data_IF_704035802067
#
_entry.id   IF_704035802067
#
_cell.length_a   1.000
_cell.length_b   1.000
_cell.length_c   1.000
_cell.angle_alpha   90.00
_cell.angle_beta   90.00
_cell.angle_gamma   90.00
#
_symmetry.space_group_name_H-M   'P 1'
#
loop_
_entity.id
_entity.type
_entity.pdbx_description
1 polymer ?
#
# COMPACT_ATOMS: atom_id res chain seq x y z
N UNK A 1 -1.28 11.34 -2.99
CA UNK A 1 -2.70 11.46 -1.92
C UNK A 1 -2.88 9.92 -1.41
N UNK A 2 -3.16 9.14 -2.71
CA UNK A 2 -3.67 7.97 -2.79
C UNK A 2 -2.80 7.10 -1.63
N UNK A 3 -1.56 7.57 -1.49
CA UNK A 3 -0.52 5.71 -0.69
C UNK A 3 -1.09 6.55 0.82
N UNK A 4 -1.25 7.85 1.04
CA UNK A 4 -1.16 8.01 2.71
C UNK A 4 -2.45 7.63 3.04
N UNK A 5 -3.35 7.91 1.57
CA UNK A 5 -5.28 7.16 2.28
C UNK A 5 -5.09 5.81 2.72
N UNK A 6 -3.82 5.06 1.74
CA UNK A 6 -4.34 3.91 1.68
C UNK A 6 -3.96 3.48 3.29
N UNK A 7 -2.99 3.75 3.88
CA UNK A 7 -1.95 3.48 4.86
C UNK A 7 -2.98 4.06 5.84
N UNK A 8 -3.66 5.08 6.29
CA UNK A 8 -5.13 5.84 7.29
C UNK A 8 -6.18 4.69 7.12
N UNK A 9 -6.52 4.06 5.96
CA UNK A 9 -6.95 2.96 6.28
C UNK A 9 -7.30 1.34 6.13
N UNK A 10 -5.83 1.26 6.16
CA UNK A 10 -5.24 -0.23 6.81
C UNK A 10 -5.92 -0.28 8.74
N UNK A 11 -6.32 0.72 9.16
CA UNK A 11 -6.79 0.78 10.67
C UNK A 11 -8.16 0.88 11.17
N UNK A 12 -8.61 0.72 9.76
CA UNK A 12 -9.89 0.74 9.86
C UNK A 12 -10.96 -0.39 9.14
N UNK A 13 -11.32 -2.03 9.73
CA UNK A 13 -11.30 -3.01 9.08
C UNK A 13 -12.58 -3.47 8.11
N UNK A 14 -13.31 -2.74 8.57
CA UNK A 14 -14.85 -2.19 8.58
C UNK A 14 -14.76 -1.22 7.54
N UNK A 15 -14.09 -0.72 6.87
CA UNK A 15 -14.14 0.07 5.67
C UNK A 15 -13.12 -0.80 4.58
N UNK A 16 -12.75 -2.16 4.42
CA UNK A 16 -11.71 -2.44 3.59
C UNK A 16 -12.55 -3.54 2.45
N UNK A 17 -13.97 -3.76 1.91
CA UNK A 17 -14.84 -4.04 1.16
C UNK A 17 -15.26 -2.74 0.65
N UNK A 18 -15.09 -1.80 1.49
CA UNK A 18 -15.16 -0.46 0.06
C UNK A 18 -13.78 0.22 -0.73
N UNK A 19 -12.72 -0.18 0.53
CA UNK A 19 -11.58 0.21 -0.22
C UNK A 19 -11.28 -0.84 -1.27
N UNK A 20 -11.50 -2.28 -1.35
CA UNK A 20 -11.16 -2.72 -2.51
C UNK A 20 -11.99 -2.25 -3.64
N UNK A 21 -13.28 -1.80 -3.69
CA UNK A 21 -14.07 -1.67 -4.79
C UNK A 21 -13.58 -0.05 -5.31
N UNK A 22 -12.80 1.17 -4.42
CA UNK A 22 -12.15 2.08 -4.76
C UNK A 22 -11.00 2.14 -5.13
N UNK A 23 -10.70 1.84 -4.25
CA UNK A 23 -8.73 1.90 -4.53
C UNK A 23 -7.92 0.92 -5.14
N UNK A 24 -8.52 -0.25 -5.76
CA UNK A 24 -8.18 -1.55 -6.53
C UNK A 24 -8.16 -1.49 -8.51
N UNK A 25 -7.96 -1.46 -8.83
CA UNK A 25 -8.13 -1.57 -10.33
C UNK A 25 -9.41 -2.30 -10.69
N UNK A 26 -10.14 -2.05 -11.44
CA UNK A 26 -10.97 -2.87 -12.19
C UNK A 26 -10.36 -4.15 -12.79
N UNK A 27 -10.97 -5.30 -12.32
CA UNK A 27 -10.65 -6.64 -13.00
C UNK A 27 -10.84 -7.75 -11.76
N UNK A 28 -10.24 -8.97 -12.44
CA UNK A 28 -10.52 -10.03 -11.48
C UNK A 28 -10.21 -10.13 -9.97
N UNK A 29 -8.69 -9.29 -9.98
CA UNK A 29 -8.09 -9.36 -8.47
C UNK A 29 -8.87 -8.48 -7.61
N UNK A 30 -9.83 -7.39 -7.88
CA UNK A 30 -10.67 -6.63 -7.69
C UNK A 30 -11.68 -7.36 -6.94
N UNK A 31 -12.71 -8.16 -8.02
CA UNK A 31 -13.55 -9.09 -7.66
C UNK A 31 -13.14 -9.81 -6.30
N UNK A 32 -12.21 -10.23 -6.26
CA UNK A 32 -11.63 -11.61 -5.76
C UNK A 32 -11.45 -10.82 -4.39
N UNK A 33 -10.98 -9.56 -4.21
CA UNK A 33 -10.82 -8.56 -3.03
C UNK A 33 -11.61 -8.03 -2.61
N UNK A 34 -12.81 -8.05 -2.90
CA UNK A 34 -14.28 -7.35 -2.44
C UNK A 34 -14.72 -9.01 -1.63
N UNK A 35 -14.44 -9.95 -2.64
CA UNK A 35 -15.03 -11.53 -2.13
C UNK A 35 -14.45 -11.93 -0.60
N UNK A 36 -13.26 -11.62 -0.35
CA UNK A 36 -12.30 -11.99 0.69
C UNK A 36 -12.11 -10.83 1.69
N UNK A 37 -12.61 -9.88 1.98
CA UNK A 37 -12.65 -8.31 2.76
C UNK A 37 -11.17 -7.88 2.79
N UNK A 38 -10.79 -7.51 1.60
CA UNK A 38 -9.45 -6.97 1.22
C UNK A 38 -8.66 -6.86 2.16
N UNK A 39 -7.56 -7.40 3.01
CA UNK A 39 -6.73 -7.07 4.07
C UNK A 39 -6.81 -7.44 5.48
N UNK A 40 -7.51 -8.70 5.51
CA UNK A 40 -8.11 -9.10 6.84
C UNK A 40 -6.71 -9.89 6.80
N UNK A 41 -6.20 -10.03 5.59
CA UNK A 41 -4.36 -10.64 5.76
C UNK A 41 -3.44 -9.59 5.73
N UNK A 42 -3.74 -8.62 5.50
CA UNK A 42 -2.80 -7.50 5.10
C UNK A 42 -2.11 -7.09 6.23
N UNK A 43 -1.88 -7.31 7.74
CA UNK A 43 -2.09 -6.78 9.02
C UNK A 43 -0.38 -6.86 8.99
N UNK A 44 0.18 -6.36 8.35
CA UNK A 44 1.61 -6.37 8.29
C UNK A 44 2.38 -5.50 9.49
N UNK A 45 1.54 -5.10 10.39
CA UNK A 45 1.59 -4.46 11.81
C UNK A 45 1.09 -5.57 12.91
N UNK A 46 1.83 -5.93 13.73
CA UNK A 46 1.31 -6.71 15.40
C UNK A 46 0.04 -5.79 15.30
N UNK A 47 -0.95 -6.53 15.76
CA UNK A 47 -2.12 -5.94 16.89
C UNK A 47 -1.35 -4.73 17.31
N UNK A 48 -1.88 -4.06 17.70
CA UNK A 48 -1.48 -2.60 18.54
C UNK A 48 0.24 -1.64 18.30
N UNK A 49 0.82 -2.41 17.27
CA UNK A 49 1.75 -1.62 16.21
C UNK A 49 1.51 -0.29 15.83
N UNK A 50 2.01 0.83 15.96
CA UNK A 50 1.51 1.85 15.39
C UNK A 50 2.48 1.96 14.02
N UNK A 51 2.32 2.16 12.88
CA UNK A 51 3.18 2.30 11.29
C UNK A 51 2.77 3.68 11.16
N UNK A 52 4.42 4.26 10.47
CA UNK A 52 4.29 5.87 10.52
C UNK A 52 4.81 5.67 9.02
N UNK A 53 4.40 6.25 8.22
CA UNK A 53 5.29 6.64 6.66
C UNK A 53 6.50 7.72 7.03
N UNK A 54 7.25 7.41 6.44
CA UNK A 54 8.75 8.07 6.55
C UNK A 54 9.23 8.35 5.32
N UNK A 55 8.50 7.97 3.88
CA UNK A 55 8.58 8.25 2.98
C UNK A 55 8.38 7.86 1.49
N UNK A 56 8.35 8.44 0.72
CA UNK A 56 8.41 7.44 -0.56
C UNK A 56 9.73 6.94 -1.74
N UNK A 57 9.87 6.28 -2.69
CA UNK A 57 10.71 6.18 -3.69
C UNK A 57 9.71 5.59 -4.94
N UNK A 58 9.99 6.86 -5.64
CA UNK A 58 9.55 6.35 -7.29
C UNK A 58 10.54 5.32 -7.99
N UNK A 59 9.88 4.11 -8.67
CA UNK A 59 10.69 2.99 -8.97
C UNK A 59 10.39 3.47 -10.63
N UNK A 60 9.14 3.38 -10.60
CA UNK A 60 8.76 3.80 -12.36
C UNK A 60 7.91 4.54 -12.38
N UNK A 61 7.52 5.25 -13.73
CA UNK A 61 6.25 5.90 -14.08
C UNK A 61 6.23 6.40 -15.38
N UNK A 62 5.06 5.49 -15.58
CA UNK A 62 4.76 5.89 -17.83
C UNK A 62 3.41 6.59 -17.71
N UNK A 63 2.93 7.68 -16.61
CA UNK A 63 1.90 8.23 -16.59
C UNK A 63 0.62 7.70 -16.58
N UNK A 64 0.57 6.55 -16.60
CA UNK A 64 -0.57 5.60 -16.13
C UNK A 64 -0.78 4.52 -15.32
N UNK A 65 0.74 4.05 -15.64
CA UNK A 65 1.05 2.94 -14.39
C UNK A 65 2.44 3.70 -13.35
N UNK A 66 2.54 3.03 -12.17
CA UNK A 66 3.78 3.43 -11.68
C UNK A 66 4.10 2.41 -10.20
N UNK A 67 5.34 2.47 -10.19
CA UNK A 67 5.98 0.99 -9.03
C UNK A 67 6.56 2.23 -7.87
N UNK A 68 6.10 2.23 -7.07
CA UNK A 68 6.35 2.85 -5.82
C UNK A 68 6.75 1.63 -4.93
N UNK A 69 8.09 2.62 -3.84
CA UNK A 69 8.20 1.93 -2.49
C UNK A 69 7.64 2.77 -1.37
N UNK A 70 6.82 2.22 -0.72
CA UNK A 70 6.68 2.98 0.66
C UNK A 70 7.48 2.90 1.49
N UNK A 71 8.07 3.91 2.28
CA UNK A 71 8.74 3.09 3.57
C UNK A 71 8.10 3.38 4.73
N UNK A 72 7.91 2.86 5.97
CA UNK A 72 7.72 3.06 7.40
C UNK A 72 8.15 2.75 8.34
N UNK A 73 8.00 2.92 9.05
CA UNK A 73 8.41 2.96 10.49
C UNK A 73 7.14 1.67 11.23
N UNK A 74 8.18 0.85 12.22
CA UNK A 74 6.88 -0.18 13.02
C UNK A 74 7.32 0.16 14.05
N UNK A 75 6.31 0.35 15.11
CA UNK A 75 6.95 0.53 16.53
C UNK A 75 7.31 -1.15 16.82
N UNK A 76 8.51 -1.22 17.19
CA UNK A 76 9.11 -2.13 18.20
C UNK A 76 10.07 -2.56 17.07
N UNK A 77 9.63 -3.17 15.40
CA UNK A 77 10.38 -4.02 14.65
C UNK A 77 11.05 -3.13 13.50
N UNK A 78 11.04 -1.88 14.15
CA UNK A 78 11.96 -0.93 13.09
C UNK A 78 11.59 -0.48 11.02
N UNK A 79 12.28 -0.41 10.34
CA UNK A 79 11.95 0.14 9.16
C UNK A 79 11.67 -0.69 8.26
N UNK A 80 10.38 -0.78 7.11
CA UNK A 80 10.45 -1.66 6.45
C UNK A 80 10.14 -0.50 5.00
N UNK A 81 10.47 -1.40 3.89
CA UNK A 81 9.81 -1.14 2.49
C UNK A 81 8.69 -1.89 2.07
N UNK A 82 7.95 -1.33 1.47
CA UNK A 82 6.18 -1.57 1.06
C UNK A 82 6.20 -1.39 -0.18
N UNK A 83 6.26 -2.02 -1.44
CA UNK A 83 6.35 -2.26 -2.51
C UNK A 83 5.06 -2.15 -3.08
N UNK A 84 4.65 -1.61 -4.37
CA UNK A 84 3.20 -0.85 -5.01
C UNK A 84 3.32 -0.83 -6.41
N UNK A 85 2.50 -1.52 -6.95
CA UNK A 85 2.22 -0.94 -8.60
C UNK A 85 0.62 -0.70 -8.48
N UNK A 86 0.75 0.74 -9.19
CA UNK A 86 -0.58 1.80 -9.16
C UNK A 86 -0.77 1.71 -10.44
N UNK A 87 -2.02 1.91 -10.98
CA UNK A 87 -2.93 2.16 -12.23
C UNK A 87 -3.75 3.37 -12.33
N UNK A 88 -3.26 3.93 -13.28
CA UNK A 88 -4.57 5.41 -12.88
C UNK A 88 -5.81 5.16 -14.10
N UNK A 89 -6.96 4.80 -12.79
CA UNK A 89 -8.12 4.53 -13.77
C UNK A 89 -9.38 5.29 -13.00
N UNK A 90 -10.61 6.05 -13.59
CA UNK A 90 -11.42 7.14 -13.04
C UNK A 90 -10.68 8.10 -12.47
N UNK A 91 -9.91 8.82 -12.77
CA UNK A 91 -9.14 10.29 -12.37
C UNK A 91 -8.79 9.67 -11.18
N UNK A 92 -7.84 8.65 -10.21
CA UNK A 92 -7.28 8.34 -9.29
C UNK A 92 -6.37 7.61 -9.42
N UNK A 93 -5.14 7.40 -8.72
CA UNK A 93 -4.74 6.23 -8.68
C UNK A 93 -4.94 5.11 -7.84
N UNK A 94 -4.72 3.70 -8.65
CA UNK A 94 -5.52 2.70 -7.70
C UNK A 94 -4.19 1.36 -7.76
N UNK A 95 -4.42 0.56 -6.37
CA UNK A 95 -3.32 -0.70 -6.68
C UNK A 95 -3.96 -1.32 -7.50
N UNK A 96 -3.22 -1.84 -8.04
CA UNK A 96 -2.56 -3.14 -9.05
C UNK A 96 -2.86 -4.51 -7.76
N UNK A 97 -3.25 -5.59 -8.07
CA UNK A 97 -3.46 -6.69 -6.60
C UNK A 97 -3.40 -7.92 -7.88
N UNK A 98 -2.97 -9.19 -6.82
CA UNK A 98 -2.72 -10.70 -7.98
C UNK A 98 -4.39 -10.36 -8.21
N UNK A 99 -4.77 -11.71 -9.58
CA UNK A 99 -6.33 -12.00 -9.77
C UNK A 99 -6.74 -12.97 -8.83
N UNK A 100 -6.05 -13.67 -7.67
CA UNK A 100 -6.82 -13.89 -6.49
C UNK A 100 -7.32 -12.94 -5.46
N UNK A 101 -7.14 -11.82 -5.59
CA UNK A 101 -7.02 -10.75 -4.74
C UNK A 101 -6.14 -10.16 -3.47
N UNK A 102 -4.40 -10.91 -3.40
CA UNK A 102 -3.80 -10.74 -3.08
C UNK A 102 -2.67 -9.59 -3.03
N UNK A 103 -2.16 -9.24 -2.21
CA UNK A 103 -1.07 -7.62 -3.01
C UNK A 103 0.20 -8.73 -3.75
N UNK A 104 0.95 -7.98 -4.33
CA UNK A 104 1.28 -8.19 -5.46
C UNK A 104 2.73 -8.99 -4.47
N UNK A 105 3.49 -8.40 -3.58
CA UNK A 105 4.59 -8.41 -3.33
C UNK A 105 4.79 -7.96 -1.70
N UNK A 106 5.86 -8.30 -1.35
CA UNK A 106 6.07 -8.55 0.15
C UNK A 106 6.75 -7.70 0.76
N UNK A 107 6.28 -7.21 1.72
CA UNK A 107 7.19 -6.00 2.72
C UNK A 107 8.90 -6.36 3.08
N UNK A 108 10.04 -5.86 3.16
CA UNK A 108 10.97 -6.12 3.07
C UNK A 108 11.59 -5.20 4.14
N UNK A 109 12.51 -5.56 5.16
CA UNK A 109 12.99 -4.36 5.58
C UNK A 109 13.89 -3.65 5.10
N UNK A 110 14.08 -2.51 5.94
CA UNK A 110 14.95 -0.85 5.13
C UNK A 110 15.81 -0.58 6.43
N UNK A 111 17.30 -1.28 5.68
CA UNK A 111 18.18 -0.53 6.72
C UNK A 111 18.52 0.64 6.55
N UNK A 112 18.48 1.56 5.72
CA UNK A 112 18.21 2.79 5.56
C UNK A 112 17.30 3.61 4.33
N UNK A 113 17.37 5.03 4.56
CA UNK A 113 16.52 5.61 3.64
C UNK A 113 17.19 6.09 2.17
N UNK A 114 18.16 5.62 1.92
CA UNK A 114 18.92 6.24 0.88
C UNK A 114 17.89 5.88 -0.76
N UNK A 115 18.17 7.11 -1.24
CA UNK A 115 16.73 6.68 -2.62
C UNK A 115 15.49 7.10 -2.15
N UNK A 116 15.20 7.21 -0.85
CA UNK A 116 13.62 7.69 -0.16
C UNK A 116 13.62 9.43 -0.17
N UNK A 117 12.61 10.02 -0.66
CA UNK A 117 12.24 11.33 -0.72
C UNK A 117 11.33 11.11 1.29
N UNK A 118 11.90 11.38 2.06
CA UNK A 118 11.30 11.54 3.12
C UNK A 118 10.13 12.28 3.80
N UNK A 119 9.18 12.19 4.41
CA UNK A 119 7.96 12.93 5.05
C UNK A 119 8.37 13.40 6.26
N UNK A 120 8.13 14.80 5.92
CA UNK A 120 8.49 15.60 7.22
C UNK A 120 10.03 16.18 7.04
N UNK A 121 10.25 16.87 7.54
CA UNK A 121 11.35 17.93 7.74
C UNK A 121 12.91 16.96 8.50
N UNK A 122 14.01 17.13 7.74
CA UNK A 122 15.18 16.42 8.24
C UNK A 122 15.63 17.56 9.09
#
# INVERSE_FOLDING_TARGET
MAAANFTAMMSAPELMGRMARDSVLPGPGRDAAIAKNFGASASAAPAGASVQIAGFQMIAYDGRSTQINIAVKVAGAGSASVPWQLGWSGGDWKFKVADDGEVLFDPTALEDMSGYITWGTS
#
